data_IF_740065038191
#
_entry.id   IF_740065038191
#
_cell.length_a   1.000
_cell.length_b   1.000
_cell.length_c   1.000
_cell.angle_alpha   90.00
_cell.angle_beta   90.00
_cell.angle_gamma   90.00
#
_symmetry.space_group_name_H-M   'P 1'
#
loop_
_entity.id
_entity.type
_entity.pdbx_description
1 polymer ?
#
# COMPACT_ATOMS: atom_id res chain seq x y z
N UNK A 1 23.35 14.86 11.85
CA UNK A 1 23.45 14.95 9.95
C UNK A 1 24.01 16.45 10.17
N UNK A 2 25.03 16.62 9.40
CA UNK A 2 25.64 18.17 8.93
C UNK A 2 24.52 18.94 7.46
N UNK A 3 24.05 20.08 7.76
CA UNK A 3 23.36 20.74 6.73
C UNK A 3 24.56 21.25 5.87
N UNK A 4 24.18 20.92 4.16
CA UNK A 4 25.55 21.49 3.71
C UNK A 4 25.16 22.61 3.41
N UNK A 5 23.85 23.39 3.58
CA UNK A 5 24.02 25.09 3.50
C UNK A 5 24.33 25.67 4.64
N UNK A 6 24.39 25.28 5.94
CA UNK A 6 24.66 26.28 6.99
C UNK A 6 25.28 25.17 7.80
N UNK A 7 26.23 24.15 7.93
CA UNK A 7 26.74 23.61 8.50
C UNK A 7 26.15 22.85 10.00
N UNK A 8 24.76 23.56 10.22
CA UNK A 8 24.34 23.28 11.67
C UNK A 8 23.82 21.38 12.12
N UNK A 9 24.56 21.13 13.11
CA UNK A 9 24.09 20.06 13.58
C UNK A 9 22.26 19.46 13.26
N UNK A 10 21.86 18.96 12.76
CA UNK A 10 20.71 17.91 12.72
C UNK A 10 20.60 16.39 13.18
N UNK A 11 19.17 16.15 13.63
CA UNK A 11 18.60 14.68 14.20
C UNK A 11 19.00 14.28 12.58
N UNK A 12 19.31 12.82 12.42
CA UNK A 12 19.37 11.77 11.69
C UNK A 12 17.89 12.00 10.65
N UNK A 13 17.46 12.09 11.26
CA UNK A 13 15.83 11.99 10.87
C UNK A 13 14.92 13.38 10.55
N UNK A 14 15.71 14.21 10.75
CA UNK A 14 15.14 15.69 10.17
C UNK A 14 15.08 15.66 8.71
N UNK A 15 13.88 16.09 8.12
CA UNK A 15 13.50 16.39 6.84
C UNK A 15 14.34 17.90 6.20
N UNK A 16 14.36 18.86 7.07
CA UNK A 16 14.68 20.07 6.91
C UNK A 16 15.28 20.53 8.03
N UNK A 17 16.61 21.54 7.27
CA UNK A 17 17.30 21.76 8.96
C UNK A 17 16.60 22.81 9.31
N UNK A 18 16.54 22.73 11.08
CA UNK A 18 16.15 23.91 12.00
C UNK A 18 16.52 25.73 12.17
N UNK A 19 17.31 25.57 11.47
CA UNK A 19 18.19 26.76 11.36
C UNK A 19 17.99 27.15 10.06
N UNK A 20 17.99 27.03 8.87
CA UNK A 20 17.79 27.23 7.16
C UNK A 20 17.19 27.68 6.62
N UNK A 21 15.74 25.86 7.12
CA UNK A 21 14.91 25.75 6.36
C UNK A 21 15.19 24.50 4.85
N UNK A 22 16.61 24.50 4.53
CA UNK A 22 16.88 24.17 4.11
C UNK A 22 16.80 22.31 3.61
N UNK A 23 16.44 21.44 2.92
CA UNK A 23 15.58 20.22 3.42
C UNK A 23 16.96 19.09 3.18
N UNK A 24 16.58 18.53 3.64
CA UNK A 24 18.27 17.17 4.56
C UNK A 24 18.24 16.14 4.01
N UNK A 25 19.18 15.14 3.37
CA UNK A 25 19.19 14.57 2.60
C UNK A 25 18.12 13.24 3.53
N UNK A 26 17.56 12.48 3.35
CA UNK A 26 16.71 11.36 3.68
C UNK A 26 17.87 10.27 4.84
N UNK A 27 17.20 10.27 6.04
CA UNK A 27 18.51 8.85 6.58
C UNK A 27 18.56 7.72 5.44
N UNK A 28 19.87 7.12 5.89
CA UNK A 28 20.36 6.16 4.80
C UNK A 28 19.95 4.56 5.43
N UNK A 29 19.01 5.20 6.44
CA UNK A 29 18.30 3.66 7.02
C UNK A 29 16.89 3.58 6.37
N UNK A 30 16.30 4.53 5.71
CA UNK A 30 15.47 4.02 4.95
C UNK A 30 15.90 3.63 3.91
N UNK A 31 16.74 2.30 3.62
CA UNK A 31 16.87 1.68 3.08
C UNK A 31 15.79 0.21 3.33
N UNK A 32 13.91 0.65 2.91
CA UNK A 32 13.83 -0.62 2.82
C UNK A 32 14.57 -1.79 2.36
N UNK A 33 15.00 -3.32 3.44
CA UNK A 33 15.52 -4.32 3.19
C UNK A 33 15.41 -4.53 1.54
N UNK A 34 16.86 -4.90 0.80
CA UNK A 34 17.20 -5.25 -0.34
C UNK A 34 16.15 -6.52 -0.52
N UNK A 35 14.86 -6.27 -0.55
CA UNK A 35 14.42 -6.99 -0.75
C UNK A 35 14.32 -7.45 -2.71
N UNK A 36 15.24 -8.85 -2.53
CA UNK A 36 15.14 -9.52 -4.30
C UNK A 36 14.03 -9.41 -4.56
N UNK A 37 13.28 -8.47 -4.86
CA UNK A 37 11.59 -8.79 -5.59
C UNK A 37 12.44 -9.55 -6.80
N UNK A 38 11.86 -10.52 -7.31
CA UNK A 38 12.22 -11.11 -7.96
C UNK A 38 11.01 -10.09 -10.02
N UNK A 39 12.05 -9.10 -10.22
CA UNK A 39 11.20 -8.75 -11.51
C UNK A 39 11.13 -9.37 -12.33
N UNK A 40 10.11 -9.53 -12.85
CA UNK A 40 9.93 -10.33 -14.05
C UNK A 40 9.54 -9.36 -15.29
N UNK A 41 10.09 -9.61 -16.26
CA UNK A 41 9.80 -8.93 -17.40
C UNK A 41 9.18 -9.34 -18.59
N UNK A 42 8.00 -8.99 -18.86
CA UNK A 42 6.83 -9.08 -19.70
C UNK A 42 7.82 -9.45 -21.09
N UNK A 43 7.57 -10.43 -21.76
CA UNK A 43 8.04 -11.10 -23.08
C UNK A 43 6.65 -11.07 -24.25
N UNK A 44 5.55 -9.84 -23.96
CA UNK A 44 5.30 -9.43 -24.76
C UNK A 44 5.58 -7.67 -25.25
N UNK A 45 5.64 -7.12 -24.14
CA UNK A 45 6.42 -5.63 -24.51
C UNK A 45 7.52 -5.27 -24.01
N UNK A 46 8.28 -6.32 -23.39
CA UNK A 46 9.66 -5.69 -23.04
C UNK A 46 9.34 -5.06 -21.31
N UNK A 47 8.40 -4.51 -21.11
CA UNK A 47 8.41 -3.97 -19.27
C UNK A 47 8.23 -4.82 -18.34
N UNK A 48 9.30 -4.44 -17.60
CA UNK A 48 9.61 -4.20 -16.11
C UNK A 48 8.07 -4.72 -15.75
N UNK A 49 8.08 -5.85 -14.87
CA UNK A 49 6.81 -5.90 -14.16
C UNK A 49 7.50 -6.42 -12.81
N UNK A 50 6.64 -6.26 -11.61
CA UNK A 50 6.42 -6.74 -9.98
C UNK A 50 6.28 -7.97 -10.31
N UNK A 51 6.94 -9.36 -9.25
CA UNK A 51 7.24 -10.58 -9.05
C UNK A 51 5.54 -11.11 -9.33
N UNK A 52 4.98 -10.29 -8.19
CA UNK A 52 3.30 -10.65 -8.14
C UNK A 52 2.49 -10.32 -9.09
N UNK A 53 2.61 -9.62 -10.11
CA UNK A 53 1.89 -9.14 -11.04
C UNK A 53 1.47 -10.36 -11.52
N UNK A 54 0.15 -10.57 -12.11
CA UNK A 54 -0.72 -11.63 -12.31
C UNK A 54 -0.72 -10.77 -14.32
N UNK A 55 -0.97 -9.70 -14.42
CA UNK A 55 -0.70 -8.98 -15.78
C UNK A 55 0.11 -7.79 -15.79
N UNK A 56 0.67 -8.00 -17.04
CA UNK A 56 1.92 -6.25 -17.29
C UNK A 56 0.84 -4.85 -17.10
N UNK A 57 1.52 -4.36 -16.52
CA UNK A 57 0.84 -3.09 -16.26
C UNK A 57 1.00 -2.21 -17.52
N UNK A 58 1.87 -2.35 -18.26
CA UNK A 58 1.64 -1.70 -19.80
C UNK A 58 1.31 -2.32 -21.08
N UNK A 59 1.03 -3.11 -20.85
CA UNK A 59 0.27 -4.09 -22.43
C UNK A 59 -0.76 -4.82 -21.82
N UNK A 60 -1.27 -5.28 -20.45
CA UNK A 60 -2.33 -5.78 -20.02
C UNK A 60 -2.33 -7.35 -20.18
N UNK A 61 -1.31 -8.14 -20.82
CA UNK A 61 -1.08 -9.62 -21.00
C UNK A 61 -0.54 -10.02 -20.07
N UNK A 62 -1.25 -11.45 -19.64
CA UNK A 62 -0.64 -12.28 -18.56
C UNK A 62 0.23 -12.35 -18.66
N UNK A 63 1.15 -12.44 -17.25
CA UNK A 63 2.39 -12.51 -16.67
C UNK A 63 2.68 -14.05 -16.46
N UNK A 64 3.64 -14.94 -16.95
CA UNK A 64 4.04 -16.01 -15.88
C UNK A 64 4.41 -16.09 -14.65
N UNK A 65 3.60 -15.44 -13.88
CA UNK A 65 3.56 -15.30 -12.04
C UNK A 65 3.57 -16.87 -11.58
N UNK A 66 4.67 -17.70 -11.21
CA UNK A 66 4.96 -18.42 -10.19
C UNK A 66 4.44 -17.72 -8.70
N UNK A 67 3.69 -18.07 -8.32
CA UNK A 67 2.86 -17.38 -6.70
C UNK A 67 3.76 -17.19 -6.03
N UNK A 68 4.28 -15.86 -5.45
CA UNK A 68 5.78 -16.48 -4.20
C UNK A 68 4.90 -16.97 -2.89
N UNK A 69 5.52 -17.99 -2.70
CA UNK A 69 5.20 -19.18 -1.58
C UNK A 69 4.05 -18.20 -0.53
N UNK A 70 2.80 -18.55 -0.32
CA UNK A 70 1.95 -17.83 0.15
C UNK A 70 2.67 -17.92 2.17
N UNK A 71 2.65 -17.01 2.78
CA UNK A 71 2.02 -17.07 4.48
C UNK A 71 0.71 -17.96 4.16
N UNK A 72 0.78 -18.80 4.71
CA UNK A 72 -0.75 -19.67 4.67
C UNK A 72 -2.03 -18.95 4.88
N UNK A 73 -3.03 -19.15 4.34
CA UNK A 73 -4.22 -18.64 4.43
C UNK A 73 -4.67 -18.63 5.79
N UNK A 74 -4.70 -17.86 6.38
CA UNK A 74 -5.51 -18.36 8.25
C UNK A 74 -6.79 -18.70 7.81
N UNK A 75 -6.82 -19.64 8.37
CA UNK A 75 -8.40 -20.75 8.81
C UNK A 75 -9.35 -19.90 8.53
N UNK A 76 -10.01 -20.03 7.50
CA UNK A 76 -11.58 -20.10 7.40
C UNK A 76 -12.27 -20.79 8.75
N UNK A 77 -12.77 -19.85 9.68
CA UNK A 77 -13.20 -20.16 11.02
C UNK A 77 -14.20 -19.77 10.67
N UNK A 78 -15.91 -20.23 10.40
CA UNK A 78 -17.21 -19.86 9.59
C UNK A 78 -17.97 -18.82 10.71
N UNK A 79 -17.87 -17.88 10.77
CA UNK A 79 -18.95 -17.20 11.79
C UNK A 79 -20.12 -17.94 12.37
N UNK A 80 -20.18 -18.09 13.37
CA UNK A 80 -21.35 -18.40 13.95
C UNK A 80 -22.47 -17.38 13.91
N UNK A 81 -23.83 -17.81 13.15
CA UNK A 81 -25.06 -16.89 13.43
C UNK A 81 -25.43 -17.80 14.21
N UNK A 82 -26.29 -17.10 15.48
CA UNK A 82 -27.73 -17.47 15.69
C UNK A 82 -28.93 -17.27 15.01
N UNK A 83 -29.50 -17.46 14.47
CA UNK A 83 -30.73 -17.55 13.87
C UNK A 83 -31.60 -16.29 14.84
N UNK A 84 -32.07 -14.87 14.28
CA UNK A 84 -32.88 -14.29 14.98
C UNK A 84 -33.94 -13.93 13.74
N UNK A 85 -35.14 -14.12 14.21
CA UNK A 85 -36.09 -14.17 13.10
C UNK A 85 -36.80 -12.29 12.79
N UNK A 86 -36.96 -12.55 11.72
CA UNK A 86 -37.43 -11.24 11.19
C UNK A 86 -38.79 -10.63 11.55
N UNK A 87 -38.53 -9.29 12.02
CA UNK A 87 -39.44 -8.64 12.82
C UNK A 87 -39.25 -7.39 11.80
N UNK A 88 -40.04 -7.40 10.75
CA UNK A 88 -40.35 -5.92 9.85
C UNK A 88 -40.66 -4.80 10.77
N UNK A 89 -39.73 -3.92 10.89
CA UNK A 89 -40.02 -2.42 11.50
C UNK A 89 -39.94 -1.86 10.60
N UNK A 90 -41.44 -1.87 10.61
CA UNK A 90 -41.81 -0.72 8.82
C UNK A 90 -41.05 0.40 9.28
N UNK A 91 -40.59 1.28 8.55
CA UNK A 91 -40.30 2.80 8.68
C UNK A 91 -41.25 3.95 8.69
N UNK A 92 -41.51 4.86 10.13
CA UNK A 92 -42.25 5.62 10.09
C UNK A 92 -42.76 6.73 8.40
N UNK A 93 -43.63 6.71 7.76
CA UNK A 93 -43.68 7.63 6.56
C UNK A 93 -43.53 9.14 6.91
N UNK A 94 -42.56 8.90 6.05
CA UNK A 94 -42.47 10.89 7.09
C UNK A 94 -43.58 12.08 6.21
N UNK A 95 -44.27 12.93 6.42
CA UNK A 95 -44.94 13.50 5.71
C UNK A 95 -44.24 14.18 4.63
N UNK A 96 -44.82 14.81 3.56
CA UNK A 96 -44.12 15.92 2.34
C UNK A 96 -43.74 17.43 3.07
N UNK A 97 -42.46 17.95 2.54
CA UNK A 97 -42.60 19.11 2.79
C UNK A 97 -43.58 20.38 2.41
N UNK A 98 -44.41 21.16 3.17
CA UNK A 98 -44.86 22.67 2.41
C UNK A 98 -44.06 23.43 1.67
N UNK A 99 -45.21 23.88 0.15
CA UNK A 99 -44.46 24.31 -0.43
C UNK A 99 -43.78 25.72 -0.85
#
# INVERSE_FOLDING_TARGET
MRCPSCGLENRADARFCKQCGQPLPPPADSTPPPALTPSTVCLACGATAKADARFCPRCGKPLPAEPPSAPSPMSKTIPSMPTAPSSYATPPSLPPPPP
#
